data_IF_000880871268
#
_entry.id   IF_000880871268
#
_cell.length_a   1.000
_cell.length_b   1.000
_cell.length_c   1.000
_cell.angle_alpha   90.00
_cell.angle_beta   90.00
_cell.angle_gamma   90.00
#
_symmetry.space_group_name_H-M   'P 1'
#
loop_
_entity.id
_entity.type
_entity.pdbx_description
1 polymer ?
#
# COMPACT_ATOMS: atom_id res chain seq x y z
N UNK A 1 -56.02 -7.39 34.59
CA UNK A 1 -55.84 -5.94 35.02
C UNK A 1 -54.32 -5.31 35.06
N UNK A 2 -54.07 -4.45 33.76
CA UNK A 2 -52.85 -3.74 33.30
C UNK A 2 -52.67 -2.75 34.22
N UNK A 3 -51.52 -2.36 34.81
CA UNK A 3 -50.51 -1.46 35.11
C UNK A 3 -48.73 -1.93 34.99
N UNK A 4 -48.91 -1.32 33.89
CA UNK A 4 -47.74 0.20 33.50
C UNK A 4 -46.98 0.76 34.84
N UNK A 5 -45.91 1.19 34.86
CA UNK A 5 -45.04 1.80 35.28
C UNK A 5 -43.69 1.55 35.87
N UNK A 6 -42.70 2.20 34.96
CA UNK A 6 -41.42 2.65 34.98
C UNK A 6 -40.10 1.98 36.23
N UNK A 7 -39.38 1.14 35.75
CA UNK A 7 -38.13 2.17 35.39
C UNK A 7 -37.74 3.21 35.93
N UNK A 8 -36.39 3.25 37.32
CA UNK A 8 -34.90 4.00 36.99
C UNK A 8 -34.59 3.03 37.95
N UNK A 9 -32.95 2.65 37.92
CA UNK A 9 -31.62 3.41 37.24
C UNK A 9 -30.93 3.86 38.52
N UNK A 10 -29.67 3.68 38.56
CA UNK A 10 -28.68 4.07 39.71
C UNK A 10 -28.36 2.96 40.64
N UNK A 11 -26.95 2.19 40.32
CA UNK A 11 -26.07 2.36 40.61
C UNK A 11 -25.34 2.82 41.82
N UNK A 12 -24.75 1.53 42.89
CA UNK A 12 -23.91 2.21 43.81
C UNK A 12 -22.96 0.74 44.49
N UNK A 13 -21.58 0.15 43.76
CA UNK A 13 -20.53 0.13 44.43
C UNK A 13 -20.48 -0.85 45.08
N UNK A 14 -19.86 -2.09 45.13
CA UNK A 14 -18.56 -2.75 45.21
C UNK A 14 -18.34 -4.07 45.52
N UNK A 15 -17.28 -4.42 44.09
CA UNK A 15 -16.60 -5.33 44.70
C UNK A 15 -16.55 -6.69 44.83
N UNK A 16 -16.62 -7.65 43.52
CA UNK A 16 -15.84 -8.90 43.10
C UNK A 16 -15.11 -8.51 41.54
N UNK A 17 -13.88 -9.03 42.05
CA UNK A 17 -13.02 -8.44 40.72
C UNK A 17 -12.95 -8.98 39.61
N UNK A 18 -12.97 -8.38 38.27
CA UNK A 18 -12.32 -8.37 37.07
C UNK A 18 -11.39 -7.93 37.35
N UNK A 19 -10.38 -8.97 36.83
CA UNK A 19 -8.87 -8.36 36.62
C UNK A 19 -8.82 -7.96 34.98
N UNK A 20 -9.09 -6.56 34.92
CA UNK A 20 -9.64 -5.79 33.42
C UNK A 20 -8.00 -5.68 33.18
N UNK A 21 -7.36 -6.45 32.27
CA UNK A 21 -6.56 -5.85 31.30
C UNK A 21 -6.81 -4.86 30.71
N UNK A 22 -6.87 -3.54 30.91
CA UNK A 22 -6.90 -2.77 30.42
C UNK A 22 -5.81 -2.86 29.00
N UNK A 23 -6.46 -3.08 27.87
CA UNK A 23 -5.65 -3.02 26.31
C UNK A 23 -6.18 -2.54 26.26
N UNK A 24 -7.29 -1.05 26.43
CA UNK A 24 -7.53 0.11 25.23
C UNK A 24 -6.94 1.07 25.04
N UNK A 25 -6.24 1.38 24.54
CA UNK A 25 -5.58 2.92 24.08
C UNK A 25 -5.94 4.08 24.60
N UNK A 26 -5.09 4.71 25.33
CA UNK A 26 -5.40 5.78 25.72
C UNK A 26 -6.31 7.02 24.44
N UNK A 27 -6.57 7.65 24.54
CA UNK A 27 -7.29 8.65 23.25
C UNK A 27 -6.15 9.41 22.43
N UNK A 28 -5.05 9.70 23.13
CA UNK A 28 -3.92 9.75 22.74
C UNK A 28 -3.01 9.15 21.56
N UNK A 29 -2.78 7.98 22.05
CA UNK A 29 -2.35 6.66 21.59
C UNK A 29 -3.13 6.15 20.51
N UNK A 30 -4.12 6.19 20.34
CA UNK A 30 -5.54 5.94 19.30
C UNK A 30 -5.15 7.09 18.33
N UNK A 31 -4.83 7.88 18.45
CA UNK A 31 -5.29 9.25 17.63
C UNK A 31 -3.17 8.76 16.73
N UNK A 32 -2.65 8.60 17.50
CA UNK A 32 -1.15 8.69 17.14
C UNK A 32 -1.62 7.38 15.82
N UNK A 33 -2.39 6.25 16.80
CA UNK A 33 -2.08 4.80 15.39
C UNK A 33 -2.77 4.87 14.42
N UNK A 34 -4.27 5.87 13.99
CA UNK A 34 -5.15 6.24 13.35
C UNK A 34 -4.51 7.46 12.34
N UNK A 35 -4.05 8.15 12.87
CA UNK A 35 -2.68 9.02 12.04
C UNK A 35 -1.53 8.20 11.37
N UNK A 36 -1.11 7.33 11.81
CA UNK A 36 -0.22 5.83 10.61
C UNK A 36 -1.06 5.14 10.02
N UNK A 37 -2.70 5.31 10.30
CA UNK A 37 -3.37 4.20 9.71
C UNK A 37 -3.51 5.20 8.25
N UNK A 38 -4.17 6.45 8.56
CA UNK A 38 -3.93 7.44 7.22
C UNK A 38 -3.35 7.53 6.42
N UNK A 39 -2.08 7.64 6.73
CA UNK A 39 -0.57 7.70 6.29
C UNK A 39 -0.67 6.47 5.41
N UNK A 40 -0.93 5.02 6.04
CA UNK A 40 -0.60 4.18 4.81
C UNK A 40 -1.90 3.83 4.02
N UNK A 41 -3.06 4.45 4.02
CA UNK A 41 -4.32 4.38 3.20
C UNK A 41 -3.82 5.40 2.17
N UNK A 42 -3.12 6.40 2.35
CA UNK A 42 -2.70 7.50 1.80
C UNK A 42 -1.49 6.81 0.59
N UNK A 43 -0.82 6.18 1.10
CA UNK A 43 0.30 5.33 0.79
C UNK A 43 -0.22 4.77 -0.55
N UNK A 44 -1.15 3.49 -0.16
CA UNK A 44 -1.92 2.74 -0.94
C UNK A 44 -2.60 2.93 -1.96
N UNK A 45 -3.07 4.28 -1.74
CA UNK A 45 -3.52 5.29 -3.22
C UNK A 45 -2.62 5.76 -4.09
N UNK A 46 -1.36 6.43 -3.56
CA UNK A 46 -0.54 6.68 -4.65
C UNK A 46 0.18 6.02 -5.01
N UNK A 47 0.53 4.75 -4.79
CA UNK A 47 1.96 4.07 -4.98
C UNK A 47 1.54 3.38 -6.15
N UNK A 48 0.44 3.13 -6.56
CA UNK A 48 0.04 2.56 -8.03
C UNK A 48 0.26 3.65 -9.05
N UNK A 49 -0.25 4.70 -9.35
CA UNK A 49 -0.51 5.70 -10.95
C UNK A 49 0.24 6.86 -10.06
N UNK A 50 -0.37 7.54 -8.91
CA UNK A 50 0.50 8.60 -8.67
C UNK A 50 2.04 8.55 -8.65
N UNK A 51 2.87 7.31 -8.07
CA UNK A 51 4.11 7.18 -8.08
C UNK A 51 4.72 6.71 -8.87
N UNK A 52 3.76 5.63 -9.64
CA UNK A 52 4.23 5.21 -10.99
C UNK A 52 4.42 6.69 -11.96
N UNK A 53 3.37 7.28 -11.95
CA UNK A 53 3.75 8.80 -13.17
C UNK A 53 4.75 9.88 -12.30
N UNK A 54 5.18 10.07 -10.99
CA UNK A 54 6.43 10.55 -10.75
C UNK A 54 7.50 9.85 -11.18
N UNK A 55 7.94 9.07 -10.89
CA UNK A 55 9.05 8.32 -10.87
C UNK A 55 9.59 8.08 -12.52
N UNK A 56 7.96 7.65 -13.44
CA UNK A 56 8.47 7.54 -14.43
C UNK A 56 7.99 8.90 -15.47
N UNK A 57 8.03 9.72 -15.24
CA UNK A 57 7.86 11.04 -15.56
C UNK A 57 8.76 11.37 -16.22
N UNK A 58 8.88 11.67 -17.61
CA UNK A 58 9.43 12.61 -18.79
C UNK A 58 10.46 11.04 -19.41
N UNK A 59 9.68 9.85 -19.10
CA UNK A 59 10.68 8.93 -19.96
C UNK A 59 10.05 9.22 -21.29
N UNK A 60 10.80 8.96 -22.43
CA UNK A 60 10.37 9.59 -23.66
C UNK A 60 10.12 7.90 -24.55
N UNK A 61 9.03 8.18 -24.92
CA UNK A 61 8.82 7.19 -26.14
C UNK A 61 9.28 7.94 -27.45
N UNK A 62 10.57 7.30 -27.97
CA UNK A 62 10.65 7.69 -29.41
C UNK A 62 10.38 6.81 -30.46
N UNK A 63 9.02 7.35 -31.04
CA UNK A 63 9.20 6.22 -32.53
C UNK A 63 9.82 6.46 -33.04
N UNK A 64 11.26 5.49 -33.86
CA UNK A 64 11.91 5.85 -34.60
C UNK A 64 10.88 5.40 -35.48
N UNK A 65 10.54 6.05 -36.72
CA UNK A 65 9.79 5.92 -38.02
C UNK A 65 10.79 4.95 -38.99
N UNK A 66 11.19 3.91 -38.80
CA UNK A 66 12.37 3.44 -39.82
C UNK A 66 10.93 2.43 -40.06
N UNK A 67 10.67 2.92 -41.57
CA UNK A 67 9.80 2.60 -42.73
C UNK A 67 10.78 1.24 -43.10
N UNK A 68 10.73 0.12 -42.63
CA UNK A 68 11.20 -1.25 -43.95
C UNK A 68 10.35 -1.50 -44.99
N UNK A 69 11.04 -0.98 -46.24
CA UNK A 69 10.33 -1.17 -47.41
C UNK A 69 9.66 -2.47 -47.27
N UNK A 70 8.54 -2.91 -47.17
CA UNK A 70 7.67 -3.75 -47.82
C UNK A 70 7.10 -4.72 -46.96
N UNK A 71 6.25 -3.95 -45.55
CA UNK A 71 5.69 -4.77 -44.37
C UNK A 71 4.75 -3.88 -43.63
N UNK A 72 3.71 -3.64 -44.14
CA UNK A 72 2.69 -3.17 -43.24
C UNK A 72 1.54 -3.83 -42.06
N UNK A 73 2.71 -5.14 -41.60
CA UNK A 73 2.40 -5.26 -40.31
C UNK A 73 2.67 -4.35 -39.16
N UNK A 74 4.18 -3.32 -39.38
CA UNK A 74 4.13 -2.65 -38.60
C UNK A 74 4.01 -2.59 -37.08
N UNK A 75 4.87 -3.48 -36.05
CA UNK A 75 5.17 -3.80 -34.78
C UNK A 75 5.95 -2.33 -34.50
N UNK A 76 5.68 -1.37 -34.24
CA UNK A 76 6.40 -0.07 -33.83
C UNK A 76 7.42 -0.43 -32.76
N UNK A 77 8.91 -0.34 -32.88
CA UNK A 77 10.01 -0.14 -31.92
C UNK A 77 9.62 0.79 -30.90
N UNK A 78 9.31 0.74 -30.04
CA UNK A 78 9.20 2.03 -29.29
C UNK A 78 10.45 2.29 -28.26
N UNK A 79 11.54 3.16 -28.81
CA UNK A 79 12.94 3.45 -28.18
C UNK A 79 12.54 4.15 -26.81
N UNK A 80 12.19 3.72 -26.05
CA UNK A 80 12.76 4.61 -25.02
C UNK A 80 13.57 4.95 -24.24
N UNK A 81 14.08 6.45 -24.57
CA UNK A 81 15.46 6.91 -24.03
C UNK A 81 15.22 7.77 -22.89
N UNK A 82 16.12 7.19 -21.60
CA UNK A 82 16.26 8.29 -20.76
C UNK A 82 17.59 8.69 -20.97
N UNK A 83 17.54 10.20 -21.04
CA UNK A 83 18.66 10.83 -21.18
C UNK A 83 19.36 10.95 -19.13
N UNK A 84 20.10 11.25 -19.01
CA UNK A 84 20.68 11.16 -17.83
C UNK A 84 20.28 11.95 -16.39
N UNK A 85 19.63 12.95 -16.64
CA UNK A 85 19.04 14.05 -15.75
C UNK A 85 18.22 13.32 -15.79
N UNK A 86 16.95 12.92 -16.31
CA UNK A 86 15.71 12.36 -16.10
C UNK A 86 15.69 10.90 -15.31
N UNK A 87 16.70 9.88 -15.71
CA UNK A 87 17.02 8.96 -14.89
C UNK A 87 17.45 9.22 -13.97
N UNK A 88 17.99 9.83 -13.50
CA UNK A 88 18.45 10.62 -11.69
C UNK A 88 17.59 11.06 -11.35
N UNK A 89 17.11 11.79 -12.11
CA UNK A 89 15.43 11.89 -10.91
C UNK A 89 14.46 11.16 -10.89
N UNK A 90 14.51 10.31 -11.83
CA UNK A 90 13.33 8.80 -11.54
C UNK A 90 13.93 7.78 -10.08
N UNK A 91 15.62 7.80 -10.13
CA UNK A 91 15.96 7.29 -9.10
C UNK A 91 16.18 7.91 -7.84
N UNK A 92 16.02 9.00 -7.73
CA UNK A 92 16.44 10.37 -6.43
C UNK A 92 14.71 9.96 -5.78
N UNK A 93 13.45 10.14 -6.96
CA UNK A 93 11.95 9.80 -6.50
C UNK A 93 11.79 8.77 -6.05
N UNK A 94 12.22 7.63 -6.51
CA UNK A 94 12.46 6.31 -5.55
C UNK A 94 12.99 5.95 -4.84
N UNK A 95 14.10 6.96 -4.46
CA UNK A 95 14.79 6.46 -3.21
C UNK A 95 13.87 7.60 -1.80
N UNK A 96 13.06 8.52 -1.89
CA UNK A 96 12.08 9.40 -1.66
C UNK A 96 10.81 8.81 -1.05
N UNK A 97 10.17 7.53 -2.29
CA UNK A 97 9.41 7.08 -1.97
C UNK A 97 9.61 5.82 -0.93
N UNK A 98 10.55 5.21 -1.08
CA UNK A 98 11.31 4.02 -0.18
C UNK A 98 11.58 4.76 1.19
N UNK A 99 12.04 5.68 1.63
CA UNK A 99 11.69 6.60 2.47
C UNK A 99 10.57 6.89 3.05
N UNK A 100 9.43 6.84 2.53
CA UNK A 100 8.29 7.31 3.11
C UNK A 100 7.62 6.07 3.92
N UNK A 101 7.77 5.02 2.85
CA UNK A 101 7.77 3.78 3.63
C UNK A 101 8.25 3.08 4.33
N UNK A 102 9.86 3.15 4.70
CA UNK A 102 10.69 2.70 5.94
C UNK A 102 10.10 3.68 7.04
N UNK A 103 9.90 5.15 6.89
CA UNK A 103 9.11 5.85 8.16
C UNK A 103 7.87 5.25 9.04
N UNK A 104 7.10 4.74 7.94
CA UNK A 104 6.09 3.51 8.43
C UNK A 104 6.61 2.87 9.85
N UNK A 105 5.80 3.08 10.79
CA UNK A 105 5.50 2.59 12.26
C UNK A 105 4.86 1.41 12.53
N UNK A 106 5.31 -0.08 11.84
CA UNK A 106 4.39 -0.77 11.97
C UNK A 106 3.77 -1.28 13.38
N UNK A 107 4.81 -0.89 14.30
CA UNK A 107 3.96 -1.61 15.93
C UNK A 107 2.84 -0.72 15.97
N UNK A 108 2.75 0.54 15.65
CA UNK A 108 1.28 1.76 16.29
C UNK A 108 0.15 1.14 15.02
N UNK A 109 0.73 0.69 13.71
CA UNK A 109 -0.60 -0.20 12.66
C UNK A 109 -0.52 -0.85 13.23
N UNK A 110 0.32 -2.02 13.64
CA UNK A 110 -0.38 -3.48 14.75
C UNK A 110 -1.43 -3.27 16.32
N UNK A 111 -1.24 -2.22 16.74
CA UNK A 111 -1.72 -1.27 17.66
C UNK A 111 -3.14 -1.02 17.40
N UNK A 112 -3.09 -0.29 16.46
CA UNK A 112 -4.56 0.42 15.98
C UNK A 112 -5.62 -1.36 15.32
N UNK A 113 -4.92 -1.78 13.99
CA UNK A 113 -5.69 -3.11 14.10
C UNK A 113 -6.39 -4.01 14.84
N UNK A 114 -5.39 -4.64 16.19
CA UNK A 114 -5.90 -5.05 17.14
C UNK A 114 -6.87 -4.03 17.79
N UNK A 115 -7.31 -3.42 17.43
CA UNK A 115 -8.09 -2.34 18.45
C UNK A 115 -9.34 -2.45 17.14
N UNK A 116 -9.55 -1.94 16.27
CA UNK A 116 -10.11 -2.21 15.29
C UNK A 116 -10.62 -4.22 15.15
N UNK A 117 -9.84 -5.02 15.45
CA UNK A 117 -10.51 -6.46 15.57
C UNK A 117 -11.43 -6.55 16.86
N UNK A 118 -11.23 -5.66 18.06
CA UNK A 118 -11.87 -5.42 19.27
C UNK A 118 -13.48 -5.09 18.61
N UNK A 119 -13.40 -3.56 18.32
CA UNK A 119 -14.25 -2.76 18.77
C UNK A 119 -14.92 -2.61 17.54
N UNK A 120 -14.40 -3.20 15.99
CA UNK A 120 -15.11 -2.65 14.69
C UNK A 120 -15.85 -4.05 14.26
N UNK A 121 -17.34 -4.10 14.19
CA UNK A 121 -18.42 -5.14 13.56
C UNK A 121 -17.60 -5.72 12.75
N UNK A 122 -17.24 -5.43 11.59
CA UNK A 122 -16.65 -5.55 10.60
C UNK A 122 -15.54 -7.44 10.78
N UNK A 123 -14.81 -7.05 12.24
CA UNK A 123 -14.17 -8.16 12.56
C UNK A 123 -15.03 -9.14 13.49
N UNK A 124 -16.15 -8.71 13.87
CA UNK A 124 -17.06 -9.71 14.95
C UNK A 124 -17.26 -11.08 14.08
N UNK A 125 -17.33 -11.29 13.04
CA UNK A 125 -18.00 -12.36 12.29
C UNK A 125 -16.49 -13.23 11.47
N UNK A 126 -15.05 -12.53 11.98
CA UNK A 126 -14.16 -13.50 12.01
C UNK A 126 -13.83 -14.41 12.53
N UNK A 127 -12.82 -15.12 12.13
CA UNK A 127 -12.48 -16.84 13.20
C UNK A 127 -11.40 -15.81 13.47
N UNK A 128 -10.48 -16.73 14.70
CA UNK A 128 -9.26 -16.27 15.10
C UNK A 128 -8.18 -16.28 14.43
N UNK A 129 -8.05 -17.43 13.22
CA UNK A 129 -7.36 -17.95 11.90
C UNK A 129 -6.92 -16.96 11.49
N UNK A 130 -8.55 -16.23 10.84
CA UNK A 130 -8.42 -14.81 10.19
C UNK A 130 -7.93 -13.95 11.02
N UNK A 131 -8.79 -13.69 11.74
CA UNK A 131 -7.86 -12.12 12.49
C UNK A 131 -6.73 -12.57 12.94
N UNK A 132 -5.55 -13.64 12.82
CA UNK A 132 -4.26 -13.93 13.04
C UNK A 132 -3.74 -13.34 11.47
N UNK A 133 -4.15 -13.88 10.95
CA UNK A 133 -3.54 -13.70 8.90
C UNK A 133 -3.74 -12.16 8.86
N UNK A 134 -4.96 -11.28 9.00
CA UNK A 134 -5.01 -10.05 9.05
C UNK A 134 -3.63 -9.15 9.93
N UNK A 135 -3.31 -9.71 11.16
CA UNK A 135 -2.35 -9.21 12.00
C UNK A 135 -0.43 -9.29 11.21
N UNK A 136 -0.62 -10.60 10.66
CA UNK A 136 0.86 -11.49 9.97
C UNK A 136 0.58 -10.35 8.61
N UNK A 137 -0.20 -9.95 8.15
CA UNK A 137 0.08 -9.33 6.69
C UNK A 137 0.14 -8.11 7.08
N UNK A 138 -0.40 -7.16 7.78
CA UNK A 138 0.10 -6.11 8.45
C UNK A 138 1.41 -6.08 8.98
N UNK A 139 1.72 -6.95 9.40
CA UNK A 139 3.71 -6.85 9.94
C UNK A 139 4.30 -6.63 8.35
N UNK A 140 3.78 -7.28 7.91
CA UNK A 140 4.43 -7.37 6.72
C UNK A 140 3.83 -6.07 5.42
N UNK A 141 3.52 -5.75 5.81
CA UNK A 141 3.15 -4.56 4.59
C UNK A 141 4.20 -3.54 3.96
N UNK A 142 5.06 -2.85 4.96
CA UNK A 142 5.91 -2.84 5.11
C UNK A 142 7.30 -3.52 3.83
N UNK A 143 7.05 -4.52 3.97
CA UNK A 143 8.28 -5.65 3.23
C UNK A 143 7.18 -5.28 1.90
N UNK A 144 6.11 -5.86 1.73
CA UNK A 144 5.42 -5.70 0.10
C UNK A 144 5.32 -4.61 -0.52
N UNK A 145 5.06 -3.27 0.25
CA UNK A 145 5.21 -2.05 -0.38
C UNK A 145 7.06 -1.58 -0.48
N UNK A 146 7.77 -2.32 -0.08
CA UNK A 146 9.24 -2.20 -0.73
C UNK A 146 9.54 -3.39 -1.86
N UNK A 147 8.66 -4.40 -1.94
CA UNK A 147 8.67 -5.33 -3.23
C UNK A 147 8.63 -4.67 -4.23
N UNK A 148 7.34 -3.86 -4.02
CA UNK A 148 6.64 -2.91 -4.84
C UNK A 148 7.18 -2.23 -5.73
N UNK A 149 8.73 -1.28 -4.93
CA UNK A 149 9.25 -0.49 -5.57
C UNK A 149 10.60 -1.01 -5.85
N UNK A 150 10.92 -2.06 -5.40
CA UNK A 150 12.43 -3.07 -6.41
C UNK A 150 11.43 -3.53 -7.67
N UNK A 151 10.18 -3.50 -7.85
CA UNK A 151 9.64 -3.61 -9.40
C UNK A 151 10.81 -2.50 -10.23
N UNK A 152 10.00 -1.38 -9.67
CA UNK A 152 10.26 0.01 -10.46
C UNK A 152 11.70 0.18 -10.08
N UNK A 153 12.45 -0.03 -9.43
CA UNK A 153 13.88 0.24 -9.48
C UNK A 153 14.69 -0.60 -10.04
N UNK A 154 14.29 -2.28 -10.66
CA UNK A 154 14.38 -3.07 -11.53
C UNK A 154 14.40 -3.02 -13.04
N UNK A 155 13.14 -1.92 -13.25
CA UNK A 155 13.36 -1.14 -14.99
C UNK A 155 14.47 -0.02 -14.91
N UNK A 156 14.49 0.67 -13.97
CA UNK A 156 14.80 2.22 -13.68
C UNK A 156 17.03 1.74 -14.26
N UNK A 157 17.43 0.80 -13.54
CA UNK A 157 18.42 -0.64 -13.44
C UNK A 157 18.76 -1.44 -14.49
N UNK A 158 17.43 -1.61 -15.81
CA UNK A 158 17.64 -2.05 -16.91
C UNK A 158 18.03 -1.27 -17.87
N UNK A 159 17.12 -0.14 -17.48
CA UNK A 159 17.23 1.41 -18.59
C UNK A 159 18.82 1.95 -18.86
N UNK A 160 20.10 1.20 -18.35
CA UNK A 160 21.34 1.71 -19.15
C UNK A 160 21.44 1.16 -20.60
N UNK A 161 20.39 0.68 -21.23
CA UNK A 161 20.40 0.54 -22.56
C UNK A 161 19.67 1.26 -23.53
N UNK A 162 20.20 2.25 -24.32
CA UNK A 162 19.44 3.07 -24.95
C UNK A 162 18.46 2.50 -25.90
N UNK A 163 18.26 1.06 -26.31
CA UNK A 163 17.09 0.56 -26.58
C UNK A 163 16.47 -0.72 -25.69
N UNK A 164 14.96 -0.62 -25.56
CA UNK A 164 14.05 -1.30 -25.06
C UNK A 164 13.26 -2.51 -26.41
N UNK A 165 13.28 -3.14 -25.94
CA UNK A 165 12.20 -3.98 -26.49
C UNK A 165 10.80 -4.15 -26.46
N UNK A 166 9.95 -4.69 -27.20
CA UNK A 166 8.87 -4.57 -27.05
C UNK A 166 8.26 -4.87 -25.35
N UNK A 167 8.43 -6.63 -25.13
CA UNK A 167 8.57 -7.05 -23.78
C UNK A 167 8.77 -5.99 -22.98
N UNK A 168 10.00 -5.01 -23.12
CA UNK A 168 10.31 -4.76 -21.60
C UNK A 168 9.79 -3.42 -22.05
N UNK A 169 9.19 -2.70 -23.08
CA UNK A 169 8.25 -1.57 -22.78
C UNK A 169 6.58 -2.34 -22.47
N UNK A 170 6.63 -3.78 -22.22
CA UNK A 170 5.21 -3.77 -21.58
C UNK A 170 5.84 -4.07 -20.22
N UNK A 171 6.97 -4.69 -20.37
CA UNK A 171 6.69 -4.75 -19.05
C UNK A 171 6.94 -3.27 -17.87
N UNK A 172 7.09 -2.12 -18.32
CA UNK A 172 6.89 -0.93 -17.88
C UNK A 172 5.56 -0.89 -17.78
N UNK A 173 5.07 -1.05 -18.72
CA UNK A 173 3.92 -0.16 -18.65
C UNK A 173 2.73 -1.27 -17.45
N UNK A 174 3.23 -2.67 -17.70
CA UNK A 174 2.37 -3.32 -17.05
C UNK A 174 2.97 -3.62 -15.32
N UNK A 175 4.18 -2.94 -15.10
CA UNK A 175 4.70 -2.67 -13.81
C UNK A 175 3.88 -2.24 -12.92
N UNK A 176 2.98 -1.13 -12.93
CA UNK A 176 2.17 -0.54 -11.84
C UNK A 176 0.83 -1.36 -11.65
N UNK A 177 0.47 -2.52 -12.75
CA UNK A 177 -0.67 -3.49 -12.78
C UNK A 177 -0.02 -4.35 -11.77
N UNK A 178 1.45 -4.88 -11.77
CA UNK A 178 2.09 -6.18 -10.82
C UNK A 178 2.20 -5.62 -9.62
N UNK A 179 2.34 -4.74 -9.29
CA UNK A 179 2.32 -3.84 -7.78
C UNK A 179 1.02 -3.67 -6.98
N UNK A 180 -0.33 -3.52 -8.17
CA UNK A 180 -1.26 -3.57 -7.69
C UNK A 180 -2.22 -4.81 -7.15
N UNK A 181 -1.61 -5.96 -8.25
CA UNK A 181 -2.08 -7.30 -7.96
C UNK A 181 -1.17 -7.86 -6.75
N UNK A 182 0.05 -7.09 -6.40
CA UNK A 182 0.83 -7.70 -5.32
C UNK A 182 0.40 -7.30 -3.98
N UNK A 183 -0.28 -5.92 -3.71
CA UNK A 183 -1.17 -5.20 -2.44
C UNK A 183 -2.56 -5.79 -2.40
N UNK A 184 -3.13 -6.22 -3.67
CA UNK A 184 -4.46 -6.65 -3.55
C UNK A 184 -4.28 -7.94 -3.17
N UNK A 185 -3.50 -8.89 -3.12
CA UNK A 185 -3.33 -10.41 -2.64
C UNK A 185 -2.54 -10.29 -1.27
N UNK A 186 -1.56 -9.60 -0.59
CA UNK A 186 -1.07 -9.71 0.03
C UNK A 186 -1.26 -8.89 1.24
N UNK A 187 -1.55 -7.70 1.10
CA UNK A 187 -2.09 -6.44 1.89
C UNK A 187 -3.25 -7.01 2.46
N UNK A 188 -3.95 -7.01 3.79
CA UNK A 188 -5.28 -7.52 4.25
C UNK A 188 -6.05 -6.18 3.72
N UNK A 189 -7.36 -6.90 3.25
CA UNK A 189 -8.34 -5.72 2.49
C UNK A 189 -8.99 -4.98 3.45
N UNK A 190 -8.83 -5.42 4.82
CA UNK A 190 -9.06 -3.65 5.86
C UNK A 190 -8.21 -2.82 5.96
N UNK A 191 -7.09 -2.61 4.91
CA UNK A 191 -6.35 -1.60 5.26
C UNK A 191 -6.00 -0.95 3.87
N UNK A 192 -6.57 -1.84 2.92
CA UNK A 192 -7.06 -0.93 1.40
C UNK A 192 -8.35 -0.20 1.43
#
# INVERSE_FOLDING_TARGET
MFKKILLILMIGVLGFGVVGCNDDLSDEELAKCEKEYSNLEKILDDIIWEWYDEIFKGVYHENDNREFEGDITNRRVVKVTFDEKTLNKAKEALKEKRKIINDININRLKKYVKYEIKNDEYYKDMTKEEKAEVLKKTLNVKKILNQGLDIYENILNQGEKLEYNEEECDELFNSALKIQDMIYEEIPEQLK
#
